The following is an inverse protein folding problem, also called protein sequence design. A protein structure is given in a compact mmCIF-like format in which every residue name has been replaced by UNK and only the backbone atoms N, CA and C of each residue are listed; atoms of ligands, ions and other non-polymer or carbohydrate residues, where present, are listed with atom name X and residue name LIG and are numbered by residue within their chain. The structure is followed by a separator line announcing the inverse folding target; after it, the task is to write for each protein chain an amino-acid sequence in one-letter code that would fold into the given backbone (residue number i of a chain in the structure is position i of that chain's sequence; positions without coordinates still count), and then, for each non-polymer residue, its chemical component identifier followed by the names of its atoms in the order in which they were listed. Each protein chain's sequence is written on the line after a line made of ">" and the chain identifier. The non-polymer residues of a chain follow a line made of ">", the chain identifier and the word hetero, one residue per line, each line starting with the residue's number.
data_IF_240153945786
#
_entry.id   IF_240153945786
#
_cell.length_a   1.000
_cell.length_b   1.000
_cell.length_c   1.000
_cell.angle_alpha   90.00
_cell.angle_beta   90.00
_cell.angle_gamma   90.00
#
_symmetry.space_group_name_H-M   'P 1'
#
loop_
_entity.id
_entity.type
_entity.pdbx_description
1 polymer ?
#
# COMPACT_ATOMS: atom_id res chain seq x y z
N UNK A 1 -10.71 -12.79 23.94
CA UNK A 1 -10.88 -11.59 22.99
C UNK A 1 -10.78 -11.69 21.58
N UNK A 2 -11.74 -11.12 20.98
CA UNK A 2 -11.87 -11.96 19.46
C UNK A 2 -10.93 -11.01 18.95
N UNK A 3 -10.21 -11.68 17.65
CA UNK A 3 -9.31 -11.66 16.54
C UNK A 3 -9.89 -9.91 16.11
N UNK A 4 -9.04 -9.00 15.66
CA UNK A 4 -9.79 -7.84 14.76
C UNK A 4 -9.72 -8.66 13.57
N UNK A 5 -10.56 -8.44 13.11
CA UNK A 5 -10.60 -8.99 11.04
C UNK A 5 -10.26 -7.59 10.73
N UNK A 6 -9.27 -7.70 9.55
CA UNK A 6 -8.96 -6.55 8.69
C UNK A 6 -10.07 -6.62 7.36
N UNK A 7 -10.97 -5.54 7.55
CA UNK A 7 -12.00 -5.63 6.50
C UNK A 7 -10.99 -4.74 5.15
N UNK A 8 -10.56 -5.93 4.25
CA UNK A 8 -10.37 -4.47 2.83
C UNK A 8 -11.30 -4.67 1.88
N UNK A 9 -11.20 -3.15 1.85
CA UNK A 9 -11.57 -2.21 0.95
C UNK A 9 -11.70 -2.94 -0.52
N UNK A 10 -12.04 -3.13 -1.40
CA UNK A 10 -11.71 -3.89 -3.02
C UNK A 10 -11.23 -2.10 -3.43
N UNK A 11 -11.64 -1.20 -3.59
CA UNK A 11 -10.76 -0.31 -3.90
C UNK A 11 -9.57 0.55 -3.52
N UNK A 12 -8.98 -0.53 -2.53
CA UNK A 12 -7.70 -0.15 -1.81
C UNK A 12 -6.74 -0.66 -2.43
N UNK A 13 -5.54 -0.07 -2.25
CA UNK A 13 -4.84 -1.35 -2.48
C UNK A 13 -4.09 -1.61 -1.10
N UNK A 14 -3.32 -2.47 -0.49
CA UNK A 14 -3.04 -3.28 0.61
C UNK A 14 -1.35 -4.18 0.14
N UNK A 15 -0.44 -3.21 1.14
CA UNK A 15 0.78 -4.66 1.03
C UNK A 15 1.60 -4.50 1.60
N UNK A 16 2.21 -5.25 1.53
CA UNK A 16 3.28 -5.41 3.30
C UNK A 16 4.53 -5.37 2.73
N UNK A 17 5.25 -4.01 3.36
CA UNK A 17 6.57 -3.79 3.56
C UNK A 17 7.58 -3.65 4.74
N UNK A 18 8.76 -3.80 4.58
CA UNK A 18 9.09 -3.82 5.67
C UNK A 18 8.93 -2.43 6.44
N UNK A 19 9.01 -2.79 7.90
CA UNK A 19 8.54 -1.48 8.44
C UNK A 19 9.77 -0.26 8.59
N UNK A 20 11.03 -0.86 8.12
CA UNK A 20 11.97 1.02 7.87
C UNK A 20 11.72 0.99 6.08
N UNK A 21 11.32 0.53 5.63
CA UNK A 21 10.71 1.01 4.39
C UNK A 21 9.36 1.52 3.56
N UNK A 22 8.55 1.87 4.71
CA UNK A 22 7.45 2.83 5.34
C UNK A 22 7.75 4.01 4.83
N UNK A 23 8.51 4.94 4.87
CA UNK A 23 8.83 6.47 4.56
C UNK A 23 9.35 6.40 3.09
N UNK A 24 10.19 5.21 2.63
CA UNK A 24 10.74 4.97 1.24
C UNK A 24 9.73 5.19 0.31
N UNK A 25 8.83 4.34 0.57
CA UNK A 25 7.27 3.65 0.07
C UNK A 25 6.74 5.43 -0.59
N UNK A 26 6.15 5.50 0.90
CA UNK A 26 5.58 6.41 0.86
C UNK A 26 5.83 8.00 0.05
N UNK A 27 7.20 8.47 0.05
CA UNK A 27 7.94 8.94 -0.91
C UNK A 27 7.67 9.20 -2.38
N UNK A 28 8.22 7.79 -2.32
CA UNK A 28 7.73 7.45 -4.15
C UNK A 28 6.13 7.54 -4.47
N UNK A 29 5.15 7.00 -3.88
CA UNK A 29 3.81 7.54 -4.30
C UNK A 29 3.77 9.00 -4.10
N UNK A 30 4.21 9.45 -3.47
CA UNK A 30 3.64 11.10 -3.36
C UNK A 30 4.20 11.82 -4.57
N UNK A 31 4.89 11.37 -5.30
CA UNK A 31 5.70 11.68 -6.15
C UNK A 31 4.83 11.36 -7.42
N UNK A 32 3.74 10.69 -7.41
CA UNK A 32 2.61 10.38 -8.16
C UNK A 32 1.40 11.59 -7.94
N UNK A 33 0.53 12.01 -9.24
CA UNK A 33 0.06 13.37 -8.16
C UNK A 33 -1.65 12.12 -8.46
N UNK A 34 -1.61 11.23 -8.90
CA UNK A 34 -3.34 10.88 -8.87
C UNK A 34 -3.45 9.37 -8.15
N UNK A 35 -2.15 8.81 -7.15
CA UNK A 35 -2.43 7.67 -6.76
C UNK A 35 -2.54 7.93 -5.65
N UNK A 36 -2.95 8.39 -4.68
CA UNK A 36 -3.50 8.37 -3.86
C UNK A 36 -2.85 8.49 -2.34
N UNK A 37 -3.29 8.77 -1.09
CA UNK A 37 -2.57 8.29 0.17
C UNK A 37 -2.29 7.13 0.53
N UNK A 38 -0.76 7.12 0.72
CA UNK A 38 -0.70 5.76 1.71
C UNK A 38 -0.69 5.62 3.05
N UNK A 39 -1.58 5.22 3.90
CA UNK A 39 -1.13 4.83 5.15
C UNK A 39 -0.89 3.65 5.66
N UNK A 40 -0.40 3.97 6.84
CA UNK A 40 0.25 2.71 7.40
C UNK A 40 -0.73 1.97 8.23
N UNK A 41 -1.37 0.63 8.31
CA UNK A 41 -2.10 -0.04 9.10
C UNK A 41 -2.34 -0.83 10.30
N UNK A 42 -0.75 -1.09 10.11
CA UNK A 42 -0.21 -1.54 11.58
C UNK A 42 1.10 -1.57 11.64
N UNK A 43 1.85 -2.11 12.75
CA UNK A 43 3.26 -1.37 13.32
C UNK A 43 4.45 -2.09 12.13
N UNK A 44 3.79 -3.23 12.32
CA UNK A 44 4.81 -4.33 11.23
C UNK A 44 4.70 -3.71 9.54
N UNK A 45 4.64 -3.18 9.30
CA UNK A 45 4.26 -2.50 8.14
C UNK A 45 3.23 -3.12 6.61
N UNK A 46 2.50 -3.64 7.48
CA UNK A 46 0.96 -3.37 6.42
C UNK A 46 0.48 -2.39 6.26
N UNK A 47 0.69 -1.76 4.60
CA UNK A 47 0.13 -0.49 4.57
C UNK A 47 -0.90 -0.69 3.48
N UNK A 48 -1.53 0.68 3.16
CA UNK A 48 -2.97 0.80 2.42
C UNK A 48 -2.35 2.16 1.71
N UNK A 49 -2.98 2.02 0.54
CA UNK A 49 -3.41 2.74 -0.51
C UNK A 49 -4.60 3.36 -1.44
N UNK A 50 -5.25 4.37 -0.45
CA UNK A 50 -6.68 4.81 -1.50
C UNK A 50 -6.42 4.72 -2.86
N UNK A 51 -7.28 4.19 -3.42
CA UNK A 51 -7.20 4.57 -5.09
C UNK A 51 -8.34 4.62 -5.49
N UNK A 52 -8.51 4.48 -6.47
CA UNK A 52 -9.91 4.73 -7.70
C UNK A 52 -9.30 3.51 -8.47
N UNK A 53 -10.75 3.06 -9.50
CA UNK A 53 -10.53 2.33 -9.91
C UNK A 53 -9.30 2.27 -11.20
N UNK A 54 -9.74 3.26 -11.61
CA UNK A 54 -8.52 3.86 -12.81
C UNK A 54 -6.80 3.76 -12.11
N UNK A 55 -6.90 4.17 -10.88
CA UNK A 55 -5.56 4.00 -10.35
C UNK A 55 -5.24 2.78 -9.72
N UNK A 56 -6.10 2.29 -9.71
CA UNK A 56 -5.58 0.68 -9.23
C UNK A 56 -4.51 -0.33 -9.53
N UNK A 57 -4.32 -0.01 -10.92
CA UNK A 57 -3.43 -1.58 -11.54
C UNK A 57 -2.15 -0.17 -11.63
N UNK A 58 -2.40 0.77 -11.72
CA UNK A 58 -1.33 1.99 -11.30
C UNK A 58 0.21 2.00 -10.13
N UNK A 59 -0.88 1.52 -9.08
CA UNK A 59 -0.56 1.83 -8.01
C UNK A 59 0.39 0.37 -7.38
N UNK A 60 -0.04 -0.60 -8.22
CA UNK A 60 0.10 -2.04 -8.39
C UNK A 60 1.71 -1.86 -9.21
N UNK A 61 1.73 -1.54 -10.01
CA UNK A 61 2.74 -1.60 -11.26
C UNK A 61 3.70 -0.83 -10.61
N UNK A 62 3.30 0.23 -9.57
CA UNK A 62 4.42 1.34 -8.96
C UNK A 62 4.97 0.12 -7.71
N UNK A 63 4.32 -0.64 -7.24
CA UNK A 63 4.84 -0.89 -6.37
C UNK A 63 5.68 -2.58 -6.79
N UNK A 64 5.11 -2.99 -7.53
CA UNK A 64 5.86 -3.90 -7.91
C UNK A 64 7.24 -3.89 -8.54
N UNK A 65 7.70 -2.53 -9.16
CA UNK A 65 8.98 -2.05 -9.70
C UNK A 65 9.89 -1.33 -8.62
N UNK A 66 9.39 -1.64 -7.40
CA UNK A 66 10.71 -1.03 -6.26
C UNK A 66 11.82 -1.84 -5.84
N UNK A 67 13.06 -1.40 -5.63
CA UNK A 67 13.76 -2.45 -5.42
C UNK A 67 13.80 -2.80 -4.03
N UNK A 68 12.54 -3.41 -3.62
CA UNK A 68 12.77 -4.00 -2.34
C UNK A 68 11.31 -4.96 -1.99
N UNK A 69 11.40 -5.88 -1.61
CA UNK A 69 10.43 -6.79 -0.86
C UNK A 69 8.79 -6.19 -0.52
N UNK A 70 7.69 -6.53 -1.92
CA UNK A 70 6.64 -6.00 -1.36
C UNK A 70 5.67 -7.17 -1.64
N UNK A 71 5.07 -7.31 -1.31
CA UNK A 71 3.71 -8.26 -0.93
C UNK A 71 2.54 -7.59 -1.12
N UNK A 72 1.89 -7.92 -2.36
CA UNK A 72 0.53 -7.41 -2.45
C UNK A 72 -0.49 -8.20 -1.94
N UNK A 73 -1.36 -7.67 -1.18
CA UNK A 73 -2.52 -8.37 -0.82
C UNK A 73 -3.74 -8.47 -1.48
N UNK A 74 -4.14 -9.10 -2.27
CA UNK A 74 -5.19 -9.17 -2.95
C UNK A 74 -6.13 -9.96 -2.77
#
# INVERSE_FOLDING_TARGET
>A
MQEREILYDPQYVYFQIERQHTNYVNRILEGYEYVGVMTTVNAEGLCMVRTTESTRELVKQILRSLPIFVTLLE
#
